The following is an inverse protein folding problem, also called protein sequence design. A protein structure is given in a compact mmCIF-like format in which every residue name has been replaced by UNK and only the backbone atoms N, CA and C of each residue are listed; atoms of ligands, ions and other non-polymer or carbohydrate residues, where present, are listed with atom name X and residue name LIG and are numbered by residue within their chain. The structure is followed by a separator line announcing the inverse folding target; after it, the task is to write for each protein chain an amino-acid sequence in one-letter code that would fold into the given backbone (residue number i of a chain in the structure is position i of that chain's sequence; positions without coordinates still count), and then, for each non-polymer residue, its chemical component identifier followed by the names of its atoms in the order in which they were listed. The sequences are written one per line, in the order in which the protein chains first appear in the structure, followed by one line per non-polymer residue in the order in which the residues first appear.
data_IF_067228915904
#
_entry.id   IF_067228915904
#
_cell.length_a   1.000
_cell.length_b   1.000
_cell.length_c   1.000
_cell.angle_alpha   90.00
_cell.angle_beta   90.00
_cell.angle_gamma   90.00
#
_symmetry.space_group_name_H-M   'P 1'
#
loop_
_entity.id
_entity.type
_entity.pdbx_description
1 polymer ?
#
# COMPACT_ATOMS: atom_id res chain seq x y z
N UNK A 1 1.39 -22.62 25.36
CA UNK A 1 0.83 -21.93 24.94
C UNK A 1 -0.04 -21.35 23.58
N UNK A 2 -1.00 -22.65 23.37
CA UNK A 2 -1.35 -22.60 22.01
C UNK A 2 -2.30 -21.65 21.76
N UNK A 3 -2.20 -20.45 20.38
CA UNK A 3 -2.80 -19.29 20.08
C UNK A 3 -3.72 -19.82 19.74
N UNK A 4 -5.38 -19.76 20.03
CA UNK A 4 -6.54 -19.98 19.72
C UNK A 4 -6.84 -18.78 18.15
N UNK A 5 -6.25 -17.85 17.61
CA UNK A 5 -5.85 -17.24 16.79
C UNK A 5 -4.91 -16.40 16.36
N UNK A 6 -4.60 -17.06 15.31
CA UNK A 6 -3.40 -16.37 14.57
C UNK A 6 -3.94 -15.27 13.67
N UNK A 7 -4.68 -14.61 13.72
CA UNK A 7 -5.06 -13.61 12.97
C UNK A 7 -5.34 -12.39 14.12
N UNK A 8 -4.92 -12.77 15.48
CA UNK A 8 -4.97 -11.67 16.60
C UNK A 8 -3.29 -10.98 16.97
N UNK A 9 -2.52 -11.66 16.20
CA UNK A 9 -1.06 -11.43 16.26
C UNK A 9 -0.60 -10.25 15.88
N UNK A 10 -0.36 -9.23 16.67
CA UNK A 10 0.44 -8.30 15.92
C UNK A 10 1.41 -8.35 14.96
N UNK A 11 1.42 -7.83 13.78
CA UNK A 11 2.37 -8.06 12.38
C UNK A 11 3.94 -7.62 13.12
N UNK A 12 4.47 -8.70 13.20
CA UNK A 12 6.14 -8.19 13.04
C UNK A 12 7.06 -7.15 12.88
N UNK A 13 7.56 -6.75 13.76
CA UNK A 13 8.04 -5.42 14.30
C UNK A 13 8.91 -4.64 12.92
N UNK A 14 9.71 -5.80 12.28
CA UNK A 14 10.36 -5.89 11.16
C UNK A 14 9.26 -5.78 9.95
N UNK A 15 7.86 -5.83 9.81
CA UNK A 15 6.79 -5.74 8.41
C UNK A 15 6.49 -4.14 8.82
N UNK A 16 6.31 -3.62 10.24
CA UNK A 16 6.42 -2.30 10.22
C UNK A 16 7.16 -1.00 9.56
N UNK A 17 8.35 -1.76 9.32
CA UNK A 17 9.72 -0.96 9.17
C UNK A 17 10.10 -0.88 7.76
N UNK A 18 8.98 -1.65 6.92
CA UNK A 18 9.39 -1.39 5.44
C UNK A 18 9.34 -0.41 4.53
N UNK A 19 10.31 0.47 4.42
CA UNK A 19 10.50 1.39 3.32
C UNK A 19 9.32 1.40 2.00
N UNK A 20 9.30 3.15 1.99
CA UNK A 20 8.43 2.76 0.43
C UNK A 20 8.21 1.65 -0.50
N UNK A 21 9.65 2.10 -1.06
CA UNK A 21 10.34 1.35 -2.04
C UNK A 21 9.99 -0.31 -2.09
N UNK A 22 10.26 -0.74 -0.58
CA UNK A 22 10.09 -2.37 -0.26
C UNK A 22 8.76 -2.85 -0.54
N UNK A 23 7.57 -1.51 0.35
CA UNK A 23 6.18 -2.00 0.06
C UNK A 23 5.61 -2.03 -1.14
N UNK A 24 6.28 -1.36 -2.28
CA UNK A 24 5.77 -1.46 -3.52
C UNK A 24 6.76 -2.43 -4.75
N UNK A 25 7.74 -3.13 -3.90
CA UNK A 25 8.40 -4.44 -4.65
C UNK A 25 7.12 -5.41 -4.32
N UNK A 26 7.42 -6.02 -2.98
CA UNK A 26 6.14 -6.43 -2.10
C UNK A 26 4.89 -6.20 -3.07
N UNK A 27 4.62 -5.37 -3.36
CA UNK A 27 3.36 -5.48 -3.76
C UNK A 27 2.98 -5.79 -5.59
N UNK A 28 4.07 -5.59 -6.10
CA UNK A 28 4.47 -5.71 -7.39
C UNK A 28 4.39 -6.72 -7.43
N UNK A 29 5.25 -7.79 -6.65
CA UNK A 29 5.68 -9.14 -6.91
C UNK A 29 4.70 -9.79 -7.42
N UNK A 30 4.67 -10.81 -8.21
CA UNK A 30 3.97 -11.75 -8.65
C UNK A 30 3.92 -13.44 -7.81
N UNK A 31 5.17 -13.11 -6.74
CA UNK A 31 5.20 -14.25 -5.87
C UNK A 31 3.73 -14.34 -4.82
N UNK A 32 3.47 -14.98 -4.15
CA UNK A 32 2.80 -15.38 -2.86
C UNK A 32 3.21 -14.15 -1.69
N UNK A 33 2.33 -13.52 -0.65
CA UNK A 33 2.93 -12.02 -0.06
C UNK A 33 3.79 -12.59 0.88
N UNK A 34 3.84 -13.96 1.28
CA UNK A 34 4.61 -14.20 2.31
C UNK A 34 6.42 -14.48 1.98
N UNK A 35 6.33 -14.81 0.96
CA UNK A 35 7.57 -15.39 0.15
C UNK A 35 8.20 -13.92 -0.81
N UNK A 36 7.17 -12.81 -1.23
CA UNK A 36 8.11 -11.33 -1.83
C UNK A 36 8.58 -10.54 -0.35
N UNK A 37 7.76 -10.71 0.65
CA UNK A 37 8.18 -10.30 2.12
C UNK A 37 9.34 -10.89 2.16
N UNK A 38 9.71 -12.01 2.67
CA UNK A 38 10.75 -12.87 2.97
C UNK A 38 12.11 -12.86 2.01
N UNK A 39 11.68 -12.44 1.10
CA UNK A 39 12.39 -11.72 -0.06
C UNK A 39 13.37 -10.56 0.12
N UNK A 40 12.64 -9.85 0.49
CA UNK A 40 12.76 -8.21 0.47
C UNK A 40 13.51 -7.76 1.72
N UNK A 41 13.30 -8.97 3.48
CA UNK A 41 13.52 -8.45 4.68
C UNK A 41 15.06 -9.37 4.68
N UNK A 42 15.36 -10.51 3.55
CA UNK A 42 16.46 -11.42 3.66
C UNK A 42 17.31 -10.49 2.81
N UNK A 43 17.30 -9.84 1.59
CA UNK A 43 17.76 -8.49 1.07
C UNK A 43 18.24 -7.66 1.52
N UNK A 44 17.48 -6.76 3.27
CA UNK A 44 17.65 -5.92 3.93
C UNK A 44 18.96 -6.41 4.50
N UNK A 45 18.72 -7.93 5.41
CA UNK A 45 19.89 -8.07 6.28
C UNK A 45 21.27 -8.53 5.78
N UNK A 46 21.17 -8.87 4.45
CA UNK A 46 22.57 -8.76 3.14
C UNK A 46 22.73 -7.33 3.04
N UNK A 47 22.18 -6.67 2.92
CA UNK A 47 22.14 -5.44 2.48
C UNK A 47 23.15 -4.47 4.31
N UNK A 48 22.69 -4.64 5.06
CA UNK A 48 23.13 -4.35 6.74
C UNK A 48 24.61 -4.98 6.65
N UNK A 49 25.10 -5.89 6.27
CA UNK A 49 26.05 -6.72 6.63
C UNK A 49 27.43 -6.52 5.73
N UNK A 50 27.44 -5.37 4.17
CA UNK A 50 28.80 -5.78 3.51
C UNK A 50 28.93 -3.64 3.62
N UNK A 51 30.14 -4.03 4.43
CA UNK A 51 31.50 -2.67 4.55
C UNK A 51 31.01 -2.14 2.89
N UNK A 52 30.73 -1.12 2.87
CA UNK A 52 31.36 0.04 1.62
C UNK A 52 31.02 -0.24 0.28
N UNK A 53 29.81 -0.42 -0.11
CA UNK A 53 29.72 -0.30 -2.11
C UNK A 53 29.16 1.40 -2.19
N UNK A 54 29.47 2.38 -2.08
CA UNK A 54 29.09 3.73 -2.47
C UNK A 54 29.62 3.59 -4.05
N UNK A 55 29.33 2.90 -5.15
CA UNK A 55 29.56 3.45 -6.05
C UNK A 55 28.68 4.87 -6.59
N UNK A 56 29.38 5.28 -6.57
CA UNK A 56 29.05 7.23 -6.99
C UNK A 56 29.32 6.89 -8.42
N UNK A 57 27.86 7.08 -9.58
CA UNK A 57 28.15 7.01 -10.85
C UNK A 57 27.41 8.17 -10.70
N UNK A 58 28.20 9.36 -10.88
CA UNK A 58 26.67 10.65 -11.51
C UNK A 58 26.51 11.18 -12.43
N UNK A 59 26.38 9.66 -13.23
CA UNK A 59 26.06 9.86 -14.74
C UNK A 59 24.38 9.28 -14.64
N UNK A 60 24.58 8.06 -13.72
CA UNK A 60 23.00 7.63 -13.02
C UNK A 60 22.04 8.60 -12.18
N UNK A 61 22.71 9.49 -12.08
CA UNK A 61 21.82 10.39 -11.08
C UNK A 61 21.25 11.62 -11.54
N UNK A 62 21.31 11.41 -13.12
CA UNK A 62 20.55 12.28 -13.76
C UNK A 62 19.65 11.56 -15.06
N UNK A 63 18.60 10.81 -14.49
CA UNK A 63 17.39 10.28 -15.44
C UNK A 63 16.30 10.45 -14.69
N UNK A 64 15.93 11.68 -14.10
CA UNK A 64 14.68 12.30 -13.76
C UNK A 64 13.06 11.68 -14.52
N UNK A 65 12.73 11.65 -15.41
CA UNK A 65 12.22 11.72 -16.29
C UNK A 65 11.98 9.88 -16.40
N UNK A 66 13.05 8.65 -16.62
CA UNK A 66 13.04 7.55 -16.64
C UNK A 66 12.44 7.49 -15.23
N UNK A 67 12.94 7.85 -13.86
CA UNK A 67 12.72 7.60 -13.21
C UNK A 67 11.38 7.71 -12.35
N UNK A 68 10.68 9.23 -12.73
CA UNK A 68 9.26 9.11 -12.57
C UNK A 68 8.59 8.18 -13.28
N UNK A 69 8.58 8.11 -14.78
CA UNK A 69 8.16 6.82 -15.41
C UNK A 69 7.89 5.54 -14.47
N UNK A 70 9.11 4.98 -14.50
CA UNK A 70 9.35 3.87 -13.24
C UNK A 70 8.52 3.72 -12.36
N UNK A 71 8.60 5.09 -11.74
CA UNK A 71 8.12 5.05 -10.26
C UNK A 71 6.47 4.56 -10.52
N UNK A 72 6.10 5.76 -11.63
CA UNK A 72 4.55 5.82 -11.55
C UNK A 72 4.05 3.80 -12.06
N UNK A 73 5.05 3.62 -13.04
CA UNK A 73 4.49 2.23 -13.52
C UNK A 73 4.01 1.00 -11.84
N UNK A 74 5.48 1.13 -11.73
CA UNK A 74 5.23 0.47 -10.13
C UNK A 74 4.01 0.95 -9.86
N UNK A 75 3.89 2.24 -8.97
CA UNK A 75 2.86 2.15 -8.40
C UNK A 75 1.39 1.84 -9.07
N UNK A 76 1.02 2.23 -10.14
CA UNK A 76 0.33 1.42 -10.97
C UNK A 76 0.04 -0.34 -10.92
N UNK A 77 0.96 -0.82 -10.75
CA UNK A 77 1.25 -2.45 -10.83
C UNK A 77 0.87 -2.67 -9.38
N UNK A 78 1.53 -1.68 -8.34
CA UNK A 78 1.14 -2.36 -6.91
C UNK A 78 -0.03 -1.96 -6.57
N UNK A 79 -0.64 -1.42 -7.14
CA UNK A 79 -2.37 -0.80 -6.81
C UNK A 79 -3.30 -1.89 -7.66
N UNK A 80 -2.86 -2.06 -8.77
CA UNK A 80 -3.63 -3.79 -9.62
C UNK A 80 -3.45 -4.91 -8.80
N UNK A 81 -2.18 -5.28 -8.12
CA UNK A 81 -2.09 -5.84 -7.48
C UNK A 81 -2.88 -6.21 -5.87
N UNK A 82 -2.73 -5.05 -5.59
CA UNK A 82 -3.14 -4.63 -4.36
C UNK A 82 -5.20 -4.87 -4.27
N UNK A 83 -5.56 -4.60 -5.56
CA UNK A 83 -6.77 -4.16 -5.99
C UNK A 83 -7.63 -6.06 -5.64
N UNK A 84 -6.90 -6.73 -6.93
CA UNK A 84 -6.57 -8.32 -6.90
C UNK A 84 -6.58 -9.00 -5.61
N UNK A 85 -5.76 -8.35 -4.91
CA UNK A 85 -5.44 -9.51 -3.68
C UNK A 85 -6.47 -9.19 -2.71
N UNK A 86 -7.12 -8.06 -2.80
CA UNK A 86 -8.43 -6.83 -1.69
C UNK A 86 -9.50 -7.92 -2.78
N UNK A 87 -9.57 -8.24 -3.71
CA UNK A 87 -11.18 -9.26 -4.41
C UNK A 87 -10.93 -10.52 -4.14
N UNK A 88 -9.64 -11.19 -3.77
CA UNK A 88 -9.65 -12.75 -2.99
C UNK A 88 -10.78 -12.80 -2.39
N UNK A 89 -11.47 -14.27 -1.73
CA UNK A 89 -12.31 -14.27 -0.91
C UNK A 89 -11.26 -14.38 0.27
N UNK A 90 -12.47 -13.91 1.47
CA UNK A 90 -11.69 -13.70 2.98
C UNK A 90 -12.89 -14.69 3.86
N UNK A 91 -12.25 -15.32 4.65
CA UNK A 91 -13.12 -16.23 5.38
C UNK A 91 -13.47 -15.79 6.88
N UNK A 92 -13.17 -14.43 7.07
CA UNK A 92 -13.40 -13.40 8.21
C UNK A 92 -13.51 -12.18 8.12
N UNK A 93 -14.11 -11.02 8.78
CA UNK A 93 -14.15 -9.68 8.51
C UNK A 93 -12.33 -9.58 9.30
N UNK A 94 -11.94 -10.30 10.53
CA UNK A 94 -10.46 -10.45 10.33
C UNK A 94 -9.34 -10.11 9.52
N UNK A 95 -9.64 -11.54 8.26
CA UNK A 95 -8.47 -11.61 7.83
C UNK A 95 -8.83 -10.70 6.58
N UNK A 96 -9.98 -10.23 6.32
CA UNK A 96 -9.76 -9.02 4.92
C UNK A 96 -9.62 -7.48 5.63
N UNK A 97 -9.95 -7.24 6.99
CA UNK A 97 -9.16 -5.86 7.38
C UNK A 97 -7.86 -6.48 7.47
N UNK A 98 -7.05 -7.48 8.19
CA UNK A 98 -5.49 -7.65 7.85
C UNK A 98 -4.82 -7.15 6.91
N UNK A 99 -5.88 -7.33 5.61
CA UNK A 99 -5.15 -6.90 4.10
C UNK A 99 -5.42 -5.60 3.89
N UNK A 100 -6.17 -4.61 4.41
CA UNK A 100 -6.45 -3.47 4.58
C UNK A 100 -5.91 -2.43 5.38
N UNK A 101 -5.40 -2.80 6.76
CA UNK A 101 -5.04 -2.39 8.04
C UNK A 101 -3.63 -3.05 8.12
N UNK A 102 -3.06 -3.98 7.43
CA UNK A 102 -2.29 -4.88 7.75
C UNK A 102 -0.79 -3.95 7.45
N UNK A 103 0.76 -4.28 7.60
CA UNK A 103 1.44 -4.29 7.32
C UNK A 103 2.30 -3.80 5.70
N UNK A 104 1.11 -4.09 5.35
CA UNK A 104 1.58 -4.53 3.65
C UNK A 104 -0.20 -4.55 2.60
N UNK A 105 -0.86 -3.27 3.29
CA UNK A 105 -2.08 -2.49 3.11
C UNK A 105 -1.80 -1.28 2.38
N UNK A 106 -3.25 -0.67 1.75
CA UNK A 106 -2.99 0.51 1.48
C UNK A 106 -3.18 1.59 2.50
N UNK A 107 -3.22 1.57 3.96
CA UNK A 107 -2.93 2.09 4.65
C UNK A 107 -0.93 2.70 4.89
N UNK A 108 -0.64 1.20 5.09
CA UNK A 108 1.09 1.02 4.91
C UNK A 108 1.80 2.07 3.83
N UNK A 109 0.98 1.63 2.66
CA UNK A 109 1.65 2.24 1.59
C UNK A 109 1.12 3.80 1.45
N UNK A 110 -0.06 3.92 2.07
CA UNK A 110 -0.34 5.88 2.19
C UNK A 110 0.80 6.00 3.48
N UNK A 111 0.84 5.95 4.66
CA UNK A 111 1.88 6.23 5.56
C UNK A 111 3.62 6.19 4.97
N UNK A 112 3.68 4.85 3.64
CA UNK A 112 4.91 5.18 2.97
C UNK A 112 5.29 6.62 2.28
N UNK A 113 4.22 6.63 1.70
CA UNK A 113 4.19 8.00 0.77
C UNK A 113 4.07 9.22 1.85
N UNK A 114 3.28 8.94 2.66
CA UNK A 114 3.24 10.61 3.96
C UNK A 114 4.98 10.57 3.79
N UNK A 115 5.67 9.72 4.46
CA UNK A 115 6.73 9.92 5.19
C UNK A 115 8.14 9.61 3.72
N UNK A 116 8.02 9.29 2.70
CA UNK A 116 9.40 9.42 1.95
C UNK A 116 9.36 9.96 0.11
N UNK A 117 7.79 10.80 0.19
CA UNK A 117 7.47 11.00 -1.14
C UNK A 117 8.25 12.60 -0.72
N UNK A 118 8.68 12.99 -2.40
CA UNK A 118 9.74 13.81 -2.67
C UNK A 118 9.07 15.39 -2.38
N UNK A 119 7.63 15.35 -2.29
CA UNK A 119 7.06 16.75 -2.34
C UNK A 119 5.59 16.20 -1.47
N UNK A 120 4.88 17.05 -1.23
CA UNK A 120 3.58 17.20 -0.38
C UNK A 120 2.83 16.80 -1.24
N UNK A 121 2.38 17.10 -2.42
CA UNK A 121 2.05 16.97 -3.91
C UNK A 121 1.95 15.44 -4.55
N UNK A 122 3.08 14.45 -4.28
CA UNK A 122 3.30 13.61 -4.79
C UNK A 122 2.39 12.28 -3.78
N UNK A 123 2.44 12.54 -2.64
CA UNK A 123 1.54 12.20 -1.49
C UNK A 123 0.31 12.20 -1.50
N UNK A 124 -0.16 13.43 -1.32
CA UNK A 124 -1.58 13.59 -2.11
C UNK A 124 -2.37 12.75 -2.74
N UNK A 125 -1.32 12.92 -4.64
CA UNK A 125 -1.83 12.12 -5.35
C UNK A 125 -1.51 10.67 -5.29
N UNK A 126 -0.74 10.08 -4.97
CA UNK A 126 -0.49 8.83 -4.68
C UNK A 126 -1.53 8.09 -3.35
N UNK A 127 -2.38 8.92 -2.26
CA UNK A 127 -2.99 8.50 -1.37
C UNK A 127 -3.73 8.39 -2.38
N UNK A 128 -4.67 9.21 -3.06
CA UNK A 128 -6.20 9.61 -4.01
C UNK A 128 -6.12 8.40 -4.63
N UNK A 129 -5.17 8.16 -5.52
CA UNK A 129 -5.01 7.09 -6.42
C UNK A 129 -5.30 5.55 -5.49
N UNK A 130 -4.33 5.50 -4.58
CA UNK A 130 -5.30 4.57 -3.25
C UNK A 130 -6.25 4.19 -3.32
N UNK A 131 -6.76 5.60 -2.99
CA UNK A 131 -8.50 5.35 -2.63
C UNK A 131 -8.96 4.98 -3.56
N UNK A 132 -9.31 5.06 -4.74
CA UNK A 132 -9.58 4.83 -6.23
C UNK A 132 -9.38 3.29 -6.67
N UNK A 133 -8.00 3.16 -6.03
CA UNK A 133 -8.13 1.59 -6.14
C UNK A 133 -8.94 0.82 -5.21
N UNK A 134 -9.03 0.97 -3.98
CA UNK A 134 -10.03 0.99 -2.89
C UNK A 134 -11.49 0.70 -3.52
N UNK A 135 -12.08 2.23 -4.42
CA UNK A 135 -13.47 2.16 -4.68
C UNK A 135 -13.27 0.64 -6.09
N UNK A 136 -12.63 0.23 -6.53
CA UNK A 136 -12.80 -0.25 -7.74
C UNK A 136 -12.69 -2.02 -7.53
N UNK A 137 -12.42 -2.03 -6.38
CA UNK A 137 -12.25 -3.15 -5.12
C UNK A 137 -13.67 -4.08 -5.25
N UNK A 138 -14.14 -5.36 -6.01
CA UNK A 138 -15.49 -5.69 -6.33
C UNK A 138 -15.65 -6.45 -4.84
N UNK A 139 -16.86 -6.34 -4.24
CA UNK A 139 -16.92 -6.91 -2.72
C UNK A 139 -17.83 -7.91 -2.49
N UNK A 140 -18.38 -8.51 -3.96
CA UNK A 140 -18.86 -9.36 -4.13
C UNK A 140 -18.30 -10.34 -4.69
N UNK A 141 -16.85 -10.62 -4.87
CA UNK A 141 -15.74 -11.60 -5.05
C UNK A 141 -15.05 -11.71 -4.23
N UNK A 142 -15.45 -10.94 -3.11
CA UNK A 142 -14.43 -11.38 -1.56
C UNK A 142 -15.67 -11.93 -0.56
N UNK A 143 -16.77 -11.83 -0.96
CA UNK A 143 -17.94 -12.15 -0.19
C UNK A 143 -17.99 -13.90 -0.33
N UNK A 144 -17.69 -14.49 -1.06
CA UNK A 144 -18.27 -15.57 -1.96
C UNK A 144 -18.14 -16.78 -1.10
N UNK A 145 -17.03 -16.75 0.64
CA UNK A 145 -17.57 -17.99 1.67
C UNK A 145 -17.43 -17.76 3.19
N UNK A 146 -18.53 -16.68 3.24
CA UNK A 146 -19.48 -16.30 4.11
C UNK A 146 -19.43 -15.01 5.24
N UNK A 147 -18.31 -14.05 4.60
CA UNK A 147 -18.17 -12.78 4.64
C UNK A 147 -18.89 -11.79 4.52
N UNK A 148 -20.14 -11.29 4.73
CA UNK A 148 -21.39 -10.54 4.54
C UNK A 148 -20.48 -9.45 2.96
N UNK A 149 -21.35 -9.04 2.29
CA UNK A 149 -20.81 -7.76 0.98
C UNK A 149 -20.64 -6.60 1.83
N UNK A 150 -21.74 -6.50 3.18
CA UNK A 150 -21.79 -5.43 3.62
C UNK A 150 -21.08 -5.44 4.63
N UNK A 151 -20.12 -6.07 5.18
CA UNK A 151 -19.22 -5.57 6.02
C UNK A 151 -17.98 -5.63 5.72
N UNK A 152 -17.46 -5.86 4.09
CA UNK A 152 -16.51 -5.51 3.17
C UNK A 152 -16.57 -4.47 2.75
N UNK A 153 -18.03 -3.96 1.94
CA UNK A 153 -18.06 -2.45 2.03
C UNK A 153 -18.00 -1.66 3.31
N UNK A 154 -18.59 -1.55 4.44
CA UNK A 154 -18.31 -0.99 5.71
C UNK A 154 -16.24 -0.80 5.80
N UNK A 155 -15.46 -1.80 5.95
CA UNK A 155 -14.74 -2.16 5.79
C UNK A 155 -13.66 -1.06 4.83
N UNK A 156 -13.71 -1.70 3.15
CA UNK A 156 -13.01 -0.85 2.40
C UNK A 156 -13.65 1.04 3.11
N UNK A 157 -14.64 1.17 3.09
CA UNK A 157 -15.27 3.00 2.98
C UNK A 157 -14.41 3.14 4.27
N UNK A 158 -14.25 2.18 5.35
CA UNK A 158 -13.62 2.54 7.10
C UNK A 158 -12.06 3.23 6.22
N UNK A 159 -11.45 1.85 5.38
CA UNK A 159 -10.14 2.09 4.64
C UNK A 159 -10.16 3.95 3.88
N UNK A 160 -10.87 4.03 3.36
CA UNK A 160 -10.89 4.97 2.27
C UNK A 160 -10.89 6.59 3.32
N UNK A 161 -12.12 6.36 4.63
CA UNK A 161 -12.23 7.31 5.63
C UNK A 161 -10.71 7.99 6.10
N UNK A 162 -9.64 6.54 6.15
CA UNK A 162 -8.70 7.10 7.28
C UNK A 162 -8.05 7.69 5.94
N UNK A 163 -7.58 7.28 4.35
CA UNK A 163 -7.35 7.34 3.42
C UNK A 163 -6.86 9.33 3.45
N UNK A 164 -8.14 9.18 3.56
CA UNK A 164 -8.72 11.17 3.37
C UNK A 164 -8.15 11.85 4.39
N UNK A 165 -8.41 11.04 5.58
CA UNK A 165 -7.79 11.89 6.84
C UNK A 165 -6.58 12.20 6.45
N UNK A 166 -5.53 10.75 6.59
CA UNK A 166 -4.39 11.35 6.38
C UNK A 166 -3.93 12.24 4.98
N UNK A 167 -4.69 12.07 4.09
CA UNK A 167 -4.18 13.44 2.74
C UNK A 167 -4.31 14.52 3.18
N UNK A 168 -5.27 14.83 4.52
CA UNK A 168 -6.20 16.08 4.92
C UNK A 168 -4.87 16.63 6.08
N UNK A 169 -4.44 16.00 6.21
CA UNK A 169 -2.83 16.40 7.23
C UNK A 169 -1.39 16.97 6.10
N UNK A 170 -1.35 16.41 5.17
CA UNK A 170 -0.33 17.04 4.42
C UNK A 170 -0.92 18.06 4.33
N UNK A 171 0.55 19.39 3.98
CA UNK A 171 0.55 20.57 3.54
C UNK A 171 -0.29 20.52 2.20
N UNK A 172 -1.34 22.12 2.01
CA UNK A 172 -2.27 22.20 0.99
C UNK A 172 -1.23 22.49 -0.29
N UNK A 173 -1.77 21.60 -1.37
CA UNK A 173 -0.97 21.98 -2.68
C UNK A 173 -2.66 22.12 -3.67
N UNK A 174 -2.90 23.33 -4.18
CA UNK A 174 -4.08 24.03 -4.32
C UNK A 174 -4.46 22.87 -5.73
N UNK A 175 -3.61 22.60 -7.00
CA UNK A 175 -3.45 22.08 -8.17
C UNK A 175 -4.06 20.40 -7.76
N UNK A 176 -3.57 19.93 -6.48
CA UNK A 176 -3.47 18.45 -6.69
C UNK A 176 -4.88 18.62 -5.62
N UNK A 177 -5.09 19.31 -4.57
CA UNK A 177 -5.85 19.53 -3.70
C UNK A 177 -7.55 19.08 -3.99
N UNK A 178 -7.64 19.77 -5.41
CA UNK A 178 -8.75 19.74 -6.07
C UNK A 178 -9.13 17.95 -6.65
N UNK A 179 -8.12 17.61 -7.25
CA UNK A 179 -7.97 16.30 -7.39
C UNK A 179 -8.16 15.16 -6.33
N UNK A 180 -7.40 15.42 -5.73
CA UNK A 180 -7.78 14.62 -4.33
C UNK A 180 -9.44 14.52 -3.81
N UNK A 181 -9.58 15.69 -3.33
CA UNK A 181 -11.08 16.11 -3.19
C UNK A 181 -12.28 15.24 -3.86
N UNK A 182 -12.21 15.60 -5.75
CA UNK A 182 -12.31 14.62 -6.54
C UNK A 182 -12.59 13.39 -6.21
N UNK A 183 -11.27 12.22 -5.91
CA UNK A 183 -10.97 11.10 -6.24
C UNK A 183 -11.50 10.53 -4.87
N UNK A 184 -11.22 11.38 -3.92
CA UNK A 184 -12.34 10.73 -2.73
C UNK A 184 -13.34 11.10 -2.63
N UNK A 185 -14.74 11.91 -3.50
CA UNK A 185 -15.62 12.00 -3.52
C UNK A 185 -16.28 10.91 -4.48
N UNK A 186 -15.44 10.30 -5.89
CA UNK A 186 -15.99 9.10 -6.35
C UNK A 186 -15.98 8.39 -5.55
N UNK A 187 -14.42 8.03 -4.70
CA UNK A 187 -14.05 6.60 -3.58
C UNK A 187 -15.24 6.48 -2.64
N UNK A 188 -15.70 7.49 -2.36
CA UNK A 188 -17.18 7.25 -1.37
C UNK A 188 -18.55 6.56 -1.84
N UNK A 189 -18.45 6.78 -3.16
CA UNK A 189 -19.73 6.48 -4.02
C UNK A 189 -19.90 5.07 -4.02
#
# INVERSE_FOLDING_TARGET
MNVSNPAALPPPQELRSLTLEELLQVLSSTRPLPQAVAEVLARRKGKKGAPGDAELDPLKRFDSQSFLLRRTKRLSTALERLRERLERTASSREAFDWRLFGPVGPLALAEGYVREASFAGEAKFCIAEIALALRRVQPDKVAVDGLPRSVVAESLKKAIQQLAEEAAKIHPVPELDRYANDAFAEARQ
#
